data_IF_866798124675
#
_entry.id   IF_866798124675
#
_cell.length_a   1.000
_cell.length_b   1.000
_cell.length_c   1.000
_cell.angle_alpha   90.00
_cell.angle_beta   90.00
_cell.angle_gamma   90.00
#
_symmetry.space_group_name_H-M   'P 1'
#
loop_
_entity.id
_entity.type
_entity.pdbx_description
1 polymer ?
#
# COMPACT_ATOMS: atom_id res chain seq x y z
N UNK A 1 1.34 16.69 17.54
CA UNK A 1 0.67 15.74 17.56
C UNK A 1 0.67 15.25 16.05
N UNK A 2 0.59 13.56 15.97
CA UNK A 2 1.08 12.71 14.85
C UNK A 2 -0.44 13.00 14.01
N UNK A 3 -0.80 12.83 12.87
CA UNK A 3 -1.63 12.87 12.17
C UNK A 3 -2.53 11.57 12.40
N UNK A 4 -1.72 10.15 12.79
CA UNK A 4 -2.46 9.06 12.69
C UNK A 4 -3.08 9.48 14.31
N UNK A 5 -3.98 8.80 14.59
CA UNK A 5 -4.20 8.48 15.74
C UNK A 5 -3.71 6.79 16.38
N UNK A 6 -3.39 7.02 17.61
CA UNK A 6 -2.33 5.75 18.19
C UNK A 6 -3.05 4.51 18.15
N UNK A 7 -4.54 4.63 17.88
CA UNK A 7 -5.31 3.44 17.99
C UNK A 7 -5.82 2.97 16.57
N UNK A 8 -5.52 3.94 15.75
CA UNK A 8 -6.08 3.86 14.47
C UNK A 8 -5.24 3.63 13.49
N UNK A 9 -4.26 3.19 12.84
CA UNK A 9 -3.05 3.12 12.04
C UNK A 9 -3.63 3.68 10.28
N UNK A 10 -3.06 4.54 10.08
CA UNK A 10 -3.22 5.26 8.43
C UNK A 10 -2.57 4.23 7.73
N UNK A 11 -3.52 3.96 6.78
CA UNK A 11 -3.05 3.12 5.42
C UNK A 11 -3.16 3.68 4.63
N UNK A 12 -2.71 4.13 3.60
CA UNK A 12 -2.67 4.72 2.22
C UNK A 12 -3.07 3.53 1.17
N UNK A 13 -4.19 3.88 0.44
CA UNK A 13 -4.03 2.93 -0.55
C UNK A 13 -4.18 3.60 -2.12
N UNK A 14 -3.79 2.88 -2.88
CA UNK A 14 -3.78 3.36 -4.12
C UNK A 14 -3.95 2.08 -5.35
N UNK A 15 -4.59 2.32 -6.08
CA UNK A 15 -5.51 1.72 -7.01
C UNK A 15 -6.24 2.53 -8.27
N UNK A 16 -5.62 2.44 -9.19
CA UNK A 16 -6.64 3.21 -10.45
C UNK A 16 -7.56 2.39 -11.09
N UNK A 17 -8.08 1.54 -10.09
CA UNK A 17 -9.83 0.66 -10.28
C UNK A 17 -10.39 1.69 -9.49
N UNK A 18 -10.96 2.10 -9.71
CA UNK A 18 -12.05 2.46 -8.31
C UNK A 18 -12.94 1.84 -7.57
N UNK A 19 -12.85 0.67 -8.79
CA UNK A 19 -14.52 -0.50 -7.25
C UNK A 19 -13.04 -0.69 -6.49
N UNK A 20 -12.12 -1.47 -6.75
CA UNK A 20 -11.19 -1.93 -6.23
C UNK A 20 -10.40 -1.40 -5.14
N UNK A 21 -10.65 0.02 -5.36
CA UNK A 21 -10.20 1.44 -4.44
C UNK A 21 -11.04 1.33 -3.22
N UNK A 22 -12.34 1.55 -3.57
CA UNK A 22 -13.60 1.94 -2.62
C UNK A 22 -13.68 0.39 -1.95
N UNK A 23 -13.63 -0.68 -2.27
CA UNK A 23 -13.93 -1.91 -1.72
C UNK A 23 -12.89 -2.13 -0.37
N UNK A 24 -11.60 -2.19 -1.18
CA UNK A 24 -10.88 -2.25 -0.20
C UNK A 24 -10.54 -1.21 1.07
N UNK A 25 -10.92 0.11 0.23
CA UNK A 25 -10.90 1.07 1.41
C UNK A 25 -12.12 0.69 2.64
N UNK A 26 -13.12 0.59 2.07
CA UNK A 26 -14.45 0.07 3.06
C UNK A 26 -14.02 -0.96 3.55
N UNK A 27 -13.34 -2.15 3.43
CA UNK A 27 -13.22 -3.31 4.51
C UNK A 27 -12.19 -2.78 5.78
N UNK A 28 -11.47 -1.96 5.51
CA UNK A 28 -10.28 -1.61 6.48
C UNK A 28 -10.78 -0.66 7.01
N UNK A 29 -11.33 0.39 6.83
CA UNK A 29 -12.15 1.04 7.49
C UNK A 29 -13.26 -0.04 8.72
N UNK A 30 -13.74 -0.70 8.29
CA UNK A 30 -14.63 -1.54 9.01
C UNK A 30 -13.73 -2.40 9.98
N UNK A 31 -12.63 -2.45 9.59
CA UNK A 31 -11.72 -3.06 10.55
C UNK A 31 -10.98 -2.48 11.39
N UNK A 32 -11.42 -1.18 11.47
CA UNK A 32 -10.54 -0.15 12.33
C UNK A 32 -9.42 1.15 11.95
N UNK A 33 -9.89 0.96 10.84
CA UNK A 33 -8.21 1.56 9.84
C UNK A 33 -8.91 3.25 9.58
N UNK A 34 -8.02 3.89 9.32
CA UNK A 34 -8.00 5.14 9.08
C UNK A 34 -7.37 5.29 7.63
N UNK A 35 -8.21 5.38 6.32
CA UNK A 35 -7.65 5.46 5.17
C UNK A 35 -7.44 6.85 3.85
N UNK A 36 -6.54 6.40 3.25
CA UNK A 36 -6.51 7.80 2.65
C UNK A 36 -6.68 7.13 1.19
N UNK A 37 -7.00 7.18 -0.46
CA UNK A 37 -7.13 7.01 -1.05
C UNK A 37 -6.36 7.73 -2.09
N UNK A 38 -5.41 6.93 -2.79
CA UNK A 38 -4.52 7.66 -4.61
C UNK A 38 -5.30 6.90 -5.44
N UNK A 39 -5.82 7.56 -6.58
CA UNK A 39 -6.02 6.97 -7.86
C UNK A 39 -5.07 6.60 -8.94
N UNK A 40 -4.09 7.51 -8.67
CA UNK A 40 -2.73 7.24 -9.87
C UNK A 40 -1.27 7.31 -8.43
N UNK A 41 -0.18 7.15 -9.34
CA UNK A 41 1.32 6.58 -8.59
C UNK A 41 1.54 7.96 -8.13
N UNK A 42 1.31 9.59 -8.83
CA UNK A 42 1.82 10.46 -8.56
C UNK A 42 0.89 10.91 -7.00
N UNK A 43 -0.08 10.99 -7.05
CA UNK A 43 -0.96 11.29 -6.01
C UNK A 43 -0.97 9.92 -4.62
N UNK A 44 0.01 9.29 -5.20
CA UNK A 44 0.21 7.88 -3.60
C UNK A 44 1.59 8.41 -3.46
N UNK A 45 2.12 8.95 -4.17
CA UNK A 45 3.84 9.53 -3.45
C UNK A 45 3.56 10.98 -2.82
N UNK A 46 2.63 11.67 -3.19
CA UNK A 46 2.78 12.79 -2.45
C UNK A 46 1.86 12.87 -1.23
N UNK A 47 0.69 11.57 -1.07
CA UNK A 47 0.13 11.81 0.10
C UNK A 47 1.27 10.94 0.97
N UNK A 48 2.34 9.76 0.61
CA UNK A 48 2.75 9.05 1.88
C UNK A 48 4.02 10.31 2.02
N UNK A 49 4.28 10.96 1.21
CA UNK A 49 5.54 12.53 1.90
C UNK A 49 3.93 13.31 2.78
N UNK A 50 3.22 14.05 2.45
CA UNK A 50 2.09 14.34 3.47
C UNK A 50 1.91 13.94 4.78
N UNK A 51 1.33 12.54 4.55
CA UNK A 51 0.70 11.91 5.45
C UNK A 51 1.51 11.32 6.35
N UNK A 52 2.26 10.51 5.29
CA UNK A 52 3.31 9.40 6.19
C UNK A 52 2.26 8.04 6.96
N UNK A 53 1.72 7.87 6.24
CA UNK A 53 0.88 6.37 7.15
C UNK A 53 1.86 5.29 7.44
N UNK A 54 0.40 4.60 8.41
CA UNK A 54 2.01 3.58 8.82
C UNK A 54 1.85 2.42 8.10
N UNK A 55 1.28 2.06 6.45
CA UNK A 55 1.52 1.12 5.71
C UNK A 55 1.01 1.68 4.25
N UNK A 56 1.78 1.43 3.35
CA UNK A 56 0.97 1.05 2.11
C UNK A 56 0.95 0.42 1.13
N UNK A 57 -0.71 -0.06 0.72
CA UNK A 57 -0.82 -0.73 -0.26
C UNK A 57 -0.92 -0.25 -1.70
N UNK A 58 -0.03 -0.78 -2.87
CA UNK A 58 -0.19 -0.06 -3.89
C UNK A 58 -0.41 -1.04 -5.37
N UNK A 59 -0.94 -0.82 -5.82
CA UNK A 59 -1.30 -1.66 -6.89
C UNK A 59 0.19 -1.11 -7.97
N UNK A 60 0.55 -2.39 -8.53
CA UNK A 60 1.86 -2.40 -9.55
C UNK A 60 1.71 -1.25 -10.78
N UNK A 61 0.10 -1.75 -11.23
CA UNK A 61 -0.13 -1.11 -12.83
C UNK A 61 -1.01 0.07 -12.66
N UNK A 62 -0.21 0.92 -12.27
CA UNK A 62 -0.81 2.44 -12.16
C UNK A 62 -0.57 3.19 -13.45
N UNK A 63 -1.13 4.53 -13.71
CA UNK A 63 -0.41 5.60 -14.92
C UNK A 63 0.74 6.54 -13.87
N UNK A 64 1.26 6.87 -14.64
CA UNK A 64 2.55 7.89 -13.76
C UNK A 64 3.61 6.91 -13.05
N UNK A 65 3.48 6.61 -12.32
CA UNK A 65 4.38 6.03 -11.77
C UNK A 65 3.61 4.31 -11.27
N UNK A 66 4.64 3.27 -11.52
CA UNK A 66 4.33 2.06 -10.72
C UNK A 66 4.26 2.10 -9.36
N UNK A 67 3.71 0.75 -8.74
CA UNK A 67 3.44 0.62 -7.28
C UNK A 67 5.76 0.34 -7.01
N UNK A 68 6.01 -0.18 -8.28
CA UNK A 68 7.57 -0.73 -7.81
C UNK A 68 8.50 0.64 -7.90
N UNK A 69 8.59 1.40 -8.68
CA UNK A 69 9.09 2.63 -8.50
C UNK A 69 8.47 3.43 -7.41
N UNK A 70 7.33 3.78 -6.79
CA UNK A 70 6.89 4.12 -5.20
C UNK A 70 7.81 3.26 -4.45
N UNK A 71 7.59 2.05 -4.22
CA UNK A 71 8.33 1.65 -3.36
C UNK A 71 9.80 1.93 -3.12
N UNK A 72 10.18 2.16 -4.53
CA UNK A 72 11.87 2.16 -4.65
C UNK A 72 12.25 3.64 -3.94
N UNK A 73 11.22 4.77 -4.20
CA UNK A 73 11.18 5.82 -3.87
C UNK A 73 11.56 6.05 -2.23
N UNK A 74 10.28 5.26 -1.95
CA UNK A 74 10.10 5.35 -0.52
C UNK A 74 11.14 4.97 0.15
N UNK A 75 12.16 3.77 -0.18
CA UNK A 75 13.27 3.11 0.47
C UNK A 75 13.94 4.09 0.50
N UNK A 76 14.11 5.06 -0.36
CA UNK A 76 15.79 6.09 -0.67
C UNK A 76 15.37 6.97 0.24
N UNK A 77 14.11 7.28 0.63
CA UNK A 77 13.96 8.72 1.56
C UNK A 77 13.76 8.56 2.91
N UNK A 78 14.91 9.26 3.82
CA UNK A 78 14.81 8.78 5.44
C UNK A 78 13.40 8.90 6.20
N UNK A 79 12.98 10.04 5.33
CA UNK A 79 11.72 10.18 5.96
C UNK A 79 10.31 8.55 5.85
N UNK A 80 10.73 8.08 4.66
CA UNK A 80 9.76 7.27 4.40
C UNK A 80 10.17 5.90 4.31
N UNK A 81 11.28 5.51 4.65
CA UNK A 81 12.02 4.38 4.07
C UNK A 81 11.49 3.22 4.86
N UNK A 82 11.25 3.16 5.98
CA UNK A 82 10.42 2.38 7.12
C UNK A 82 8.95 2.02 6.95
N UNK A 83 7.99 2.74 6.17
CA UNK A 83 6.75 2.60 5.97
C UNK A 83 6.73 0.72 5.04
N UNK A 84 6.10 0.28 5.96
CA UNK A 84 5.95 -1.21 4.71
C UNK A 84 5.04 -0.66 4.13
N UNK A 85 4.75 -1.78 2.78
CA UNK A 85 4.65 -2.01 1.41
C UNK A 85 4.03 -2.79 1.01
N UNK A 86 2.52 -3.43 0.88
CA UNK A 86 1.90 -4.15 0.05
C UNK A 86 1.89 -4.00 -1.62
N UNK A 87 2.12 -4.70 -2.45
CA UNK A 87 1.93 -4.90 -3.36
C UNK A 87 0.84 -5.54 -4.40
N UNK A 88 0.06 -4.86 -5.21
CA UNK A 88 -0.97 -5.90 -5.40
C UNK A 88 -0.82 -5.74 -6.73
N UNK A 89 -1.07 -7.32 -7.83
CA UNK A 89 -1.15 -7.23 -8.67
C UNK A 89 -1.42 -8.33 -9.66
N UNK A 90 -1.74 -8.01 -10.75
CA UNK A 90 -2.45 -9.22 -11.39
C UNK A 90 -1.09 -10.53 -12.09
N UNK A 91 0.25 -9.70 -11.73
CA UNK A 91 0.88 -10.35 -12.77
C UNK A 91 1.65 -11.24 -11.34
N UNK A 92 1.94 -12.64 -11.68
CA UNK A 92 2.19 -13.56 -10.76
C UNK A 92 3.40 -14.50 -11.79
N UNK A 93 3.96 -13.75 -12.30
CA UNK A 93 5.23 -14.71 -12.73
C UNK A 93 6.51 -15.07 -11.37
N UNK A 94 7.21 -15.77 -11.76
CA UNK A 94 8.40 -15.16 -10.53
C UNK A 94 9.10 -13.90 -10.86
N UNK A 95 9.63 -13.87 -11.92
CA UNK A 95 9.76 -12.73 -12.39
C UNK A 95 9.55 -11.13 -11.91
N UNK A 96 8.23 -11.51 -11.94
CA UNK A 96 7.45 -10.56 -11.44
C UNK A 96 7.34 -9.89 -10.22
N UNK A 97 7.52 -11.26 -9.27
CA UNK A 97 6.93 -11.48 -7.58
C UNK A 97 8.98 -10.93 -7.25
N UNK A 98 9.74 -11.84 -8.01
CA UNK A 98 11.01 -11.19 -7.41
C UNK A 98 10.93 -9.71 -7.51
N UNK A 99 10.76 -8.86 -8.58
CA UNK A 99 10.55 -7.43 -9.14
C UNK A 99 10.28 -6.99 -7.90
N UNK A 100 9.08 -7.06 -7.38
CA UNK A 100 8.37 -6.84 -6.17
C UNK A 100 9.47 -6.91 -4.80
N UNK A 101 9.71 -7.84 -4.77
CA UNK A 101 10.46 -7.80 -3.56
C UNK A 101 11.85 -6.80 -3.35
N UNK A 102 12.30 -7.33 -4.69
CA UNK A 102 13.92 -6.06 -4.79
C UNK A 102 13.08 -4.58 -4.60
N UNK A 103 12.31 -4.36 -4.74
CA UNK A 103 12.51 -3.06 -4.94
C UNK A 103 11.96 -2.28 -3.37
N UNK A 104 12.02 -3.21 -2.52
CA UNK A 104 12.02 -3.25 -1.24
C UNK A 104 10.66 -3.33 -0.52
N UNK A 105 9.66 -4.23 -1.04
CA UNK A 105 8.25 -4.88 -0.70
C UNK A 105 7.50 -5.48 0.27
N UNK A 106 7.57 -5.36 1.55
CA UNK A 106 7.01 -6.50 2.48
C UNK A 106 6.38 -7.58 2.22
N UNK A 107 5.22 -7.16 1.53
CA UNK A 107 4.49 -8.50 0.88
C UNK A 107 4.08 -8.13 -0.74
N UNK A 108 3.32 -9.03 -1.23
CA UNK A 108 3.09 -9.27 -3.19
C UNK A 108 1.88 -9.97 -3.03
N UNK A 109 0.89 -9.37 -3.25
CA UNK A 109 -0.52 -9.90 -3.11
C UNK A 109 -0.99 -10.04 -4.82
N UNK A 110 -1.37 -11.16 -4.89
CA UNK A 110 -1.97 -11.64 -6.48
C UNK A 110 -3.75 -11.29 -6.82
N UNK A 111 -3.95 -10.42 -7.68
CA UNK A 111 -5.33 -9.98 -8.16
C UNK A 111 -5.60 -11.17 -8.81
N UNK A 112 -7.24 -11.64 -8.84
CA UNK A 112 -7.68 -11.06 -7.64
C UNK A 112 -7.73 -11.66 -6.53
N UNK A 113 -8.03 -10.95 -4.73
CA UNK A 113 -8.16 -11.26 -3.84
C UNK A 113 -9.06 -11.08 -3.25
N UNK A 114 -9.59 -11.73 -2.38
CA UNK A 114 -10.39 -11.51 -1.22
C UNK A 114 -9.88 -10.29 -0.64
N UNK A 115 -10.84 -9.47 0.33
CA UNK A 115 -10.98 -7.83 0.98
C UNK A 115 -10.34 -8.93 2.72
N UNK A 116 -10.34 -9.85 2.49
CA UNK A 116 -10.47 -10.83 4.21
C UNK A 116 -8.88 -10.94 4.19
N UNK A 117 -8.30 -11.38 2.63
CA UNK A 117 -6.75 -11.72 2.61
C UNK A 117 -6.04 -10.94 3.02
N UNK A 118 -6.56 -9.62 2.17
CA UNK A 118 -5.72 -8.31 2.68
C UNK A 118 -5.54 -7.73 3.96
N UNK A 119 -7.07 -7.86 4.29
CA UNK A 119 -6.72 -7.74 5.98
C UNK A 119 -5.91 -8.53 6.46
N UNK A 120 -5.92 -9.32 6.40
CA UNK A 120 -5.05 -10.32 7.26
C UNK A 120 -3.64 -10.10 7.40
N UNK A 121 -3.42 -9.50 5.88
CA UNK A 121 -2.16 -9.60 5.52
C UNK A 121 -1.38 -7.78 6.12
N UNK A 122 -2.59 -7.00 6.27
CA UNK A 122 -2.57 -5.62 6.66
C UNK A 122 -2.21 -5.51 8.30
N UNK A 123 -2.91 -6.92 8.71
CA UNK A 123 -2.96 -6.89 10.28
C UNK A 123 -1.35 -7.41 10.65
N UNK A 124 -0.83 -8.58 10.34
CA UNK A 124 0.05 -9.36 10.23
C UNK A 124 1.62 -8.30 10.31
N UNK A 125 1.53 -7.50 8.96
CA UNK A 125 2.40 -6.36 9.26
C UNK A 125 2.18 -5.22 9.97
N UNK A 126 1.09 -5.06 9.82
CA UNK A 126 1.36 -3.58 11.37
C UNK A 126 1.89 -4.27 12.77
N UNK A 127 1.02 -5.59 13.23
CA UNK A 127 1.45 -6.18 14.20
C UNK A 127 3.38 -6.25 14.65
N UNK A 128 3.60 -6.87 13.39
CA UNK A 128 5.00 -6.87 13.44
C UNK A 128 5.83 -5.43 13.79
N UNK A 129 4.95 -4.04 13.70
CA UNK A 129 5.74 -3.17 13.68
C UNK A 129 5.95 -2.56 15.82
#
# INVERSE_FOLDING_TARGET
MSANAPDRPLILIADDDPDILELVAFRLERAGYEIVRAADGEEALQLVSERLPDLAVLDVMMPKLTGYEITEQLRADESTKRIPVILLTARVQEADVARGFESGADDYIKKPFSPGELQLRVQAILDRA
#
